data_IF_882278441074
#
_entry.id   IF_882278441074
#
_cell.length_a   1.000
_cell.length_b   1.000
_cell.length_c   1.000
_cell.angle_alpha   90.00
_cell.angle_beta   90.00
_cell.angle_gamma   90.00
#
_symmetry.space_group_name_H-M   'P 1'
#
loop_
_entity.id
_entity.type
_entity.pdbx_description
1 polymer ?
#
# COMPACT_ATOMS: atom_id res chain seq x y z
N UNK A 1 -7.97 28.22 -29.19
CA UNK A 1 -8.39 28.66 -27.62
C UNK A 1 -9.43 27.53 -27.00
N UNK A 2 -10.36 27.05 -27.99
CA UNK A 2 -11.71 26.51 -27.74
C UNK A 2 -11.28 24.77 -28.12
N UNK A 3 -10.46 24.54 -28.04
CA UNK A 3 -9.75 23.08 -27.64
C UNK A 3 -9.63 22.47 -26.79
N UNK A 4 -8.77 23.46 -25.97
CA UNK A 4 -8.47 22.94 -24.47
C UNK A 4 -9.61 22.29 -23.21
N UNK A 5 -10.46 23.14 -23.48
CA UNK A 5 -11.65 22.79 -22.52
C UNK A 5 -12.34 21.93 -22.72
N UNK A 6 -12.59 21.23 -23.67
CA UNK A 6 -13.87 19.96 -23.91
C UNK A 6 -12.67 18.65 -23.44
N UNK A 7 -11.06 18.52 -23.77
CA UNK A 7 -10.42 17.67 -23.38
C UNK A 7 -10.26 17.67 -21.90
N UNK A 8 -10.59 18.67 -21.16
CA UNK A 8 -10.60 18.70 -19.69
C UNK A 8 -11.61 18.17 -18.74
N UNK A 9 -13.01 18.17 -19.43
CA UNK A 9 -13.91 17.67 -18.54
C UNK A 9 -13.84 16.37 -18.94
N UNK A 10 -13.44 15.35 -19.87
CA UNK A 10 -13.57 14.26 -20.76
C UNK A 10 -12.38 13.31 -19.84
N UNK A 11 -11.35 14.25 -19.88
CA UNK A 11 -10.37 13.67 -18.64
C UNK A 11 -10.95 13.40 -17.12
N UNK A 12 -11.91 14.61 -16.34
CA UNK A 12 -12.11 14.33 -15.08
C UNK A 12 -13.06 13.29 -14.96
N UNK A 13 -14.11 13.08 -15.92
CA UNK A 13 -15.00 11.51 -15.49
C UNK A 13 -14.13 10.58 -15.86
N UNK A 14 -13.47 10.21 -16.66
CA UNK A 14 -12.89 8.89 -16.66
C UNK A 14 -12.01 8.88 -15.47
N UNK A 15 -11.10 9.63 -14.73
CA UNK A 15 -10.00 9.80 -13.69
C UNK A 15 -10.94 8.82 -12.15
N UNK A 16 -12.43 9.39 -12.15
CA UNK A 16 -13.10 9.08 -11.02
C UNK A 16 -13.56 7.70 -10.99
N UNK A 17 -13.29 6.62 -11.79
CA UNK A 17 -13.92 5.38 -11.90
C UNK A 17 -12.67 4.98 -11.63
N UNK A 18 -11.04 5.17 -11.95
CA UNK A 18 -10.22 5.12 -11.35
C UNK A 18 -9.75 5.24 -9.55
N UNK A 19 -10.38 6.01 -9.16
CA UNK A 19 -10.56 6.34 -7.83
C UNK A 19 -11.75 5.54 -6.90
N UNK A 20 -13.01 5.52 -7.48
CA UNK A 20 -13.95 4.79 -7.28
C UNK A 20 -13.87 3.34 -7.11
N UNK A 21 -13.27 2.79 -8.24
CA UNK A 21 -13.42 1.20 -8.24
C UNK A 21 -12.06 0.66 -7.22
N UNK A 22 -11.36 0.78 -6.87
CA UNK A 22 -10.66 1.08 -6.20
C UNK A 22 -10.90 1.04 -4.70
N UNK A 23 -11.82 2.07 -4.09
CA UNK A 23 -12.37 2.69 -3.33
C UNK A 23 -13.14 1.36 -2.69
N UNK A 24 -14.45 1.19 -3.58
CA UNK A 24 -15.42 0.85 -3.76
C UNK A 24 -14.87 -1.05 -3.29
N UNK A 25 -14.31 -1.39 -4.38
CA UNK A 25 -12.88 -2.40 -3.79
C UNK A 25 -12.54 -3.09 -2.15
N UNK A 26 -12.20 -1.81 -2.21
CA UNK A 26 -11.59 -1.49 -0.87
C UNK A 26 -12.76 -2.24 0.65
N UNK A 27 -13.64 -1.20 0.46
CA UNK A 27 -14.95 -1.12 0.91
C UNK A 27 -15.29 -2.73 1.41
N UNK A 28 -15.56 -3.08 -0.10
CA UNK A 28 -16.26 -4.61 -0.06
C UNK A 28 -15.23 -6.07 0.54
N UNK A 29 -13.99 -5.70 0.19
CA UNK A 29 -13.30 -6.89 0.79
C UNK A 29 -13.22 -6.75 2.18
N UNK A 30 -12.86 -5.24 2.85
CA UNK A 30 -12.80 -4.76 4.37
C UNK A 30 -14.01 -5.63 4.96
N UNK A 31 -15.39 -5.36 4.62
CA UNK A 31 -16.84 -5.61 4.75
C UNK A 31 -16.70 -7.30 4.98
N UNK A 32 -16.03 -7.97 3.60
CA UNK A 32 -16.17 -9.28 3.82
C UNK A 32 -15.24 -9.88 4.50
N UNK A 33 -14.04 -9.67 4.45
CA UNK A 33 -13.22 -9.89 6.04
C UNK A 33 -13.77 -9.37 7.21
N UNK A 34 -13.93 -8.85 7.80
CA UNK A 34 -14.68 -8.29 8.96
C UNK A 34 -15.77 -8.98 8.98
N UNK A 35 -16.79 -9.23 8.14
CA UNK A 35 -17.76 -10.47 8.43
C UNK A 35 -17.67 -11.59 8.08
N UNK A 36 -16.91 -12.31 7.65
CA UNK A 36 -16.06 -13.81 7.84
C UNK A 36 -15.37 -13.73 9.12
N UNK A 37 -14.67 -13.07 9.63
CA UNK A 37 -13.74 -12.99 10.95
C UNK A 37 -15.51 -13.40 11.80
N UNK A 38 -16.27 -12.19 12.04
CA UNK A 38 -17.10 -11.88 12.89
C UNK A 38 -17.53 -13.75 13.12
N UNK A 39 -17.94 -14.08 11.85
CA UNK A 39 -18.39 -15.35 12.01
C UNK A 39 -17.83 -16.71 12.66
N UNK A 40 -16.58 -16.40 12.36
CA UNK A 40 -15.56 -17.36 12.35
C UNK A 40 -15.39 -17.26 13.87
N UNK A 41 -15.17 -15.86 14.76
CA UNK A 41 -15.00 -15.83 16.04
C UNK A 41 -16.16 -16.24 17.01
N UNK A 42 -17.09 -15.76 16.09
CA UNK A 42 -18.63 -16.08 17.32
C UNK A 42 -18.90 -17.66 17.34
N UNK A 43 -19.01 -18.44 15.87
CA UNK A 43 -18.99 -19.72 16.15
C UNK A 43 -17.73 -20.30 17.22
N UNK A 44 -16.51 -19.68 17.04
CA UNK A 44 -15.63 -20.45 18.19
C UNK A 44 -15.76 -20.02 19.51
N UNK A 45 -16.41 -18.92 19.96
CA UNK A 45 -17.08 -18.54 20.98
C UNK A 45 -18.01 -19.50 21.63
N UNK A 46 -19.08 -19.70 20.97
CA UNK A 46 -20.18 -20.54 20.97
C UNK A 46 -19.61 -22.12 21.27
N UNK A 47 -18.42 -22.72 20.89
CA UNK A 47 -18.08 -23.73 21.10
C UNK A 47 -17.04 -23.87 22.73
N UNK A 48 -15.97 -22.53 22.68
CA UNK A 48 -15.27 -22.38 23.84
C UNK A 48 -16.27 -22.17 25.39
N UNK A 49 -17.60 -21.56 24.77
CA UNK A 49 -18.57 -21.10 26.38
C UNK A 49 -18.69 -22.48 26.60
N UNK A 50 -19.47 -23.29 25.62
CA UNK A 50 -20.64 -24.26 25.57
C UNK A 50 -19.07 -25.44 27.22
N UNK A 51 -18.16 -25.23 26.42
CA UNK A 51 -17.14 -27.11 27.33
C UNK A 51 -16.86 -26.41 28.42
N UNK A 52 -16.35 -25.05 28.98
CA UNK A 52 -15.87 -24.62 30.02
C UNK A 52 -17.24 -24.21 31.10
N UNK A 53 -17.62 -25.08 31.52
CA UNK A 53 -19.05 -25.46 32.50
C UNK A 53 -18.57 -25.47 33.81
N UNK A 54 -17.66 -24.67 34.54
CA UNK A 54 -16.98 -25.42 35.84
C UNK A 54 -16.15 -23.91 36.86
N UNK A 55 -15.60 -24.38 37.71
CA UNK A 55 -14.37 -23.85 38.79
C UNK A 55 -13.57 -22.58 38.13
N UNK A 56 -13.67 -23.08 36.32
CA UNK A 56 -12.52 -22.14 35.20
C UNK A 56 -13.65 -20.61 34.34
N UNK A 57 -14.63 -20.58 34.87
CA UNK A 57 -15.22 -20.15 34.21
C UNK A 57 -15.06 -18.68 34.53
N UNK A 58 -14.46 -18.13 35.25
CA UNK A 58 -13.34 -16.72 35.68
C UNK A 58 -12.44 -16.61 34.64
N UNK A 59 -11.42 -17.51 33.67
CA UNK A 59 -10.67 -17.29 33.10
C UNK A 59 -11.33 -17.03 31.88
N UNK A 60 -12.70 -17.24 31.17
CA UNK A 60 -13.36 -16.95 30.04
C UNK A 60 -13.48 -15.29 30.14
N UNK A 61 -13.78 -15.01 31.35
CA UNK A 61 -13.66 -13.49 31.24
C UNK A 61 -12.18 -12.62 30.92
N UNK A 62 -11.07 -13.14 30.83
CA UNK A 62 -9.88 -13.32 30.57
C UNK A 62 -9.15 -13.27 28.97
N UNK A 63 -9.74 -14.69 29.00
CA UNK A 63 -9.23 -14.98 27.18
C UNK A 63 -9.93 -14.57 26.26
N UNK A 64 -11.24 -14.28 26.84
CA UNK A 64 -12.48 -14.13 25.81
C UNK A 64 -11.71 -13.06 24.99
N UNK A 65 -11.88 -11.92 25.53
CA UNK A 65 -11.22 -10.22 25.30
C UNK A 65 -10.02 -10.07 24.66
N UNK A 66 -8.96 -11.48 25.09
CA UNK A 66 -7.84 -10.93 24.64
C UNK A 66 -8.16 -12.10 23.00
N UNK A 67 -8.52 -13.18 22.99
CA UNK A 67 -8.92 -13.68 21.63
C UNK A 67 -9.28 -12.39 20.96
N UNK A 68 -10.79 -11.92 20.98
CA UNK A 68 -10.90 -10.39 20.74
C UNK A 68 -10.14 -10.00 20.06
N UNK A 69 -9.24 -9.45 20.81
CA UNK A 69 -8.63 -8.27 20.64
C UNK A 69 -7.64 -8.66 19.82
N UNK A 70 -6.86 -9.87 19.58
CA UNK A 70 -5.59 -10.67 18.57
C UNK A 70 -6.46 -11.18 17.41
N UNK A 71 -7.29 -11.14 17.50
CA UNK A 71 -8.86 -11.85 16.30
C UNK A 71 -8.85 -10.59 15.24
N UNK A 72 -9.17 -9.52 16.17
CA UNK A 72 -9.21 -8.04 15.02
C UNK A 72 -8.31 -7.48 14.81
N UNK A 73 -7.11 -7.52 15.27
CA UNK A 73 -5.78 -6.95 14.71
C UNK A 73 -5.12 -7.71 14.19
N UNK A 74 -5.50 -8.99 13.93
CA UNK A 74 -4.67 -9.97 12.79
C UNK A 74 -5.28 -9.74 11.42
N UNK A 75 -7.13 -9.87 11.94
CA UNK A 75 -7.19 -9.44 10.47
C UNK A 75 -7.52 -8.43 9.65
N UNK A 76 -7.48 -7.32 10.74
CA UNK A 76 -7.41 -5.51 10.40
C UNK A 76 -5.65 -5.64 9.35
N UNK A 77 -5.16 -6.73 10.06
CA UNK A 77 -3.56 -6.70 9.32
C UNK A 77 -3.66 -7.92 7.95
N UNK A 78 -4.32 -8.38 8.10
CA UNK A 78 -4.43 -9.32 7.05
C UNK A 78 -5.71 -8.57 5.69
N UNK A 79 -6.21 -7.74 6.34
CA UNK A 79 -6.80 -6.94 5.45
C UNK A 79 -6.41 -5.98 4.56
N UNK A 80 -5.63 -5.59 5.50
CA UNK A 80 -3.88 -4.15 4.42
C UNK A 80 -3.55 -4.94 3.55
N UNK A 81 -3.08 -6.40 3.50
CA UNK A 81 -2.55 -7.05 2.60
C UNK A 81 -3.37 -7.72 1.40
N UNK A 82 -4.61 -8.23 1.58
CA UNK A 82 -5.46 -7.93 0.86
C UNK A 82 -5.66 -7.32 -0.01
N UNK A 83 -6.17 -6.18 0.48
CA UNK A 83 -6.55 -4.68 -0.18
C UNK A 83 -5.40 -4.35 -0.99
N UNK A 84 -4.32 -4.06 -0.55
CA UNK A 84 -2.91 -3.69 -1.30
C UNK A 84 -2.77 -4.56 -2.39
N UNK A 85 -3.09 -6.01 -2.14
CA UNK A 85 -2.54 -6.95 -3.16
C UNK A 85 -3.67 -6.44 -4.49
N UNK A 86 -5.27 -6.82 -3.98
CA UNK A 86 -6.20 -6.51 -4.95
C UNK A 86 -6.22 -5.15 -5.89
N UNK A 87 -5.62 -3.77 -5.03
CA UNK A 87 -5.85 -2.73 -5.84
C UNK A 87 -4.07 -2.41 -6.55
N UNK A 88 -3.54 -2.84 -6.38
CA UNK A 88 -1.71 -2.97 -7.24
C UNK A 88 -1.96 -2.79 -8.73
N UNK A 89 -3.05 -3.41 -9.15
CA UNK A 89 -3.39 -3.58 -10.80
C UNK A 89 -3.76 -2.16 -10.89
N UNK A 90 -4.69 -1.65 -10.03
CA UNK A 90 -5.49 -0.59 -10.78
C UNK A 90 -4.52 1.00 -10.17
N UNK A 91 -3.70 0.45 -9.43
CA UNK A 91 -2.58 1.83 -9.45
C UNK A 91 -1.53 1.59 -10.62
N UNK A 92 -1.09 0.49 -10.84
CA UNK A 92 -0.35 0.13 -12.32
C UNK A 92 -1.25 0.87 -13.76
N UNK A 93 -2.28 0.43 -13.78
CA UNK A 93 -3.34 0.92 -14.32
C UNK A 93 -2.90 2.70 -14.86
N UNK A 94 -2.96 3.05 -13.37
CA UNK A 94 -3.34 4.95 -12.86
C UNK A 94 -1.86 5.39 -13.59
N UNK A 95 -1.13 4.54 -13.15
CA UNK A 95 0.70 5.01 -13.14
C UNK A 95 1.20 5.16 -14.82
N UNK A 96 0.05 4.04 -15.40
CA UNK A 96 0.46 4.05 -17.11
C UNK A 96 0.07 5.12 -18.13
N UNK A 97 -1.43 5.47 -17.51
CA UNK A 97 -2.30 6.77 -17.52
C UNK A 97 -1.75 8.18 -17.62
N UNK A 98 -0.74 8.27 -16.45
CA UNK A 98 -0.02 9.85 -16.05
C UNK A 98 0.92 9.63 -16.85
N UNK A 99 1.35 8.53 -17.42
CA UNK A 99 2.72 8.07 -17.86
C UNK A 99 2.71 8.81 -19.63
N UNK A 100 1.65 8.54 -20.01
CA UNK A 100 1.40 8.11 -21.21
C UNK A 100 0.56 9.98 -21.59
N UNK A 101 0.32 10.43 -20.94
CA UNK A 101 -0.40 11.91 -20.54
C UNK A 101 0.94 12.82 -20.77
N UNK A 102 2.05 12.34 -19.69
CA UNK A 102 3.39 13.38 -19.74
C UNK A 102 4.10 12.98 -21.13
N UNK A 103 4.01 12.00 -21.48
CA UNK A 103 5.32 11.79 -22.65
C UNK A 103 4.75 11.61 -23.96
N UNK A 104 3.53 11.45 -23.79
CA UNK A 104 2.61 11.27 -25.00
C UNK A 104 2.78 10.02 -26.15
N UNK A 105 3.77 9.23 -25.22
CA UNK A 105 3.90 7.87 -25.76
C UNK A 105 2.86 6.68 -24.83
N UNK A 106 2.03 5.68 -25.30
CA UNK A 106 1.27 4.82 -25.38
C UNK A 106 2.60 3.97 -24.78
N UNK A 107 2.36 3.35 -23.30
CA UNK A 107 3.00 2.29 -23.06
C UNK A 107 2.49 0.86 -23.98
N UNK A 108 2.56 0.00 -24.52
CA UNK A 108 1.71 -0.88 -25.08
C UNK A 108 2.32 -1.93 -24.54
N UNK A 109 0.88 -1.57 -23.03
CA UNK A 109 0.56 -2.62 -22.67
C UNK A 109 -0.61 -3.36 -22.95
N UNK A 110 -1.06 -3.78 -24.43
CA UNK A 110 -2.17 -4.80 -24.27
C UNK A 110 -3.19 -4.97 -23.15
N UNK A 111 -4.17 -4.51 -22.58
CA UNK A 111 -4.68 -4.29 -20.90
C UNK A 111 -5.73 -4.90 -21.07
N UNK A 112 -5.24 -6.47 -21.68
CA UNK A 112 -6.53 -7.42 -21.82
C UNK A 112 -6.52 -7.55 -20.02
N UNK A 113 -7.70 -8.30 -19.65
CA UNK A 113 -8.25 -8.33 -18.47
C UNK A 113 -7.42 -10.29 -18.09
N UNK A 114 -6.99 -10.78 -19.27
CA UNK A 114 -6.11 -11.89 -19.20
C UNK A 114 -4.46 -11.66 -18.61
N UNK A 115 -3.96 -10.31 -19.19
CA UNK A 115 -2.64 -10.01 -18.79
C UNK A 115 -2.76 -9.57 -17.25
N UNK A 116 -4.00 -8.62 -16.66
CA UNK A 116 -4.19 -8.31 -15.58
C UNK A 116 -3.80 -9.56 -14.79
N UNK A 117 -5.05 -10.29 -14.55
CA UNK A 117 -4.64 -11.67 -14.14
C UNK A 117 -3.68 -12.34 -13.66
N UNK A 118 -3.09 -11.89 -14.91
CA UNK A 118 -1.63 -12.77 -14.37
C UNK A 118 -0.08 -12.19 -14.21
N UNK A 119 -0.67 -10.95 -13.99
CA UNK A 119 0.01 -9.75 -13.59
C UNK A 119 -0.25 -10.08 -11.58
N UNK A 120 -1.00 -10.79 -11.00
CA UNK A 120 -1.40 -10.38 -9.95
C UNK A 120 -0.29 -11.36 -9.32
N UNK A 121 0.27 -12.50 -9.38
CA UNK A 121 1.00 -13.55 -8.87
C UNK A 121 2.63 -12.49 -9.09
N UNK A 122 2.93 -11.87 -10.17
CA UNK A 122 3.95 -11.03 -10.05
C UNK A 122 4.33 -10.07 -8.90
N UNK A 123 2.88 -9.44 -9.36
CA UNK A 123 2.73 -8.23 -7.89
C UNK A 123 2.52 -8.62 -6.05
N UNK A 124 1.94 -9.81 -6.37
CA UNK A 124 2.53 -10.80 -4.88
C UNK A 124 3.79 -10.87 -4.63
N UNK A 125 5.19 -11.43 -5.86
CA UNK A 125 6.17 -11.46 -5.27
C UNK A 125 7.01 -10.22 -5.04
N UNK A 126 6.44 -9.09 -6.10
CA UNK A 126 6.96 -8.12 -5.76
C UNK A 126 6.39 -7.20 -4.33
N UNK A 127 5.36 -7.34 -3.60
CA UNK A 127 4.99 -6.57 -2.33
C UNK A 127 5.83 -7.80 -1.64
N UNK A 128 6.26 -8.99 -1.51
CA UNK A 128 6.90 -10.03 -0.76
C UNK A 128 8.84 -9.15 -0.93
N UNK A 129 8.72 -8.99 -2.27
CA UNK A 129 10.19 -7.99 -2.03
C UNK A 129 10.49 -6.99 -1.24
N UNK A 130 9.52 -6.33 -1.09
CA UNK A 130 9.53 -4.80 -0.55
C UNK A 130 9.69 -5.10 0.70
N UNK A 131 8.93 -6.52 1.34
CA UNK A 131 8.67 -6.63 2.60
C UNK A 131 10.12 -7.60 3.08
N UNK A 132 10.84 -8.39 2.45
CA UNK A 132 12.25 -8.50 3.10
C UNK A 132 13.49 -7.53 2.50
N UNK A 133 12.81 -6.16 2.11
CA UNK A 133 13.78 -5.43 2.02
C UNK A 133 13.62 -4.31 3.35
N UNK A 134 12.44 -4.22 3.93
CA UNK A 134 12.05 -3.47 4.94
C UNK A 134 12.31 -4.03 6.57
N UNK A 135 12.00 -5.58 5.96
CA UNK A 135 12.05 -6.04 7.53
C UNK A 135 13.42 -6.11 8.37
N UNK A 136 14.47 -6.21 7.60
CA UNK A 136 16.24 -5.84 8.51
C UNK A 136 16.09 -4.97 8.98
N UNK A 137 16.01 -3.19 8.23
CA UNK A 137 15.35 -2.21 8.39
C UNK A 137 15.03 -1.92 9.69
N UNK A 138 13.59 -2.58 9.72
CA UNK A 138 12.51 -2.57 10.34
C UNK A 138 13.19 -2.56 11.76
N UNK A 139 13.88 -4.18 11.94
CA UNK A 139 13.99 -4.72 13.05
C UNK A 139 15.56 -4.23 13.60
N UNK A 140 16.14 -3.29 12.84
CA UNK A 140 17.39 -2.95 13.17
C UNK A 140 16.85 -1.16 13.56
N UNK A 141 16.19 -0.57 13.35
CA UNK A 141 15.24 0.39 13.93
C UNK A 141 14.58 0.14 15.60
N UNK A 142 14.02 -1.10 15.87
CA UNK A 142 13.76 -1.95 16.82
C UNK A 142 14.11 -1.92 17.80
N UNK A 143 15.69 -2.73 17.56
CA UNK A 143 16.55 -2.72 18.48
C UNK A 143 16.96 -1.40 19.10
N UNK A 144 17.13 -0.93 18.18
CA UNK A 144 17.45 0.85 18.31
C UNK A 144 16.86 1.74 19.30
N UNK A 145 15.29 1.33 19.42
CA UNK A 145 14.11 1.84 20.01
C UNK A 145 14.54 1.30 21.05
N UNK A 146 15.10 0.16 21.76
CA UNK A 146 15.17 -0.53 22.96
C UNK A 146 16.53 0.13 23.54
N UNK A 147 17.00 0.04 23.46
CA UNK A 147 18.64 0.36 23.79
C UNK A 147 18.64 1.76 24.57
N UNK A 148 18.57 2.08 26.07
CA UNK A 148 18.81 3.11 26.57
C UNK A 148 19.53 4.23 26.25
N UNK A 149 19.21 5.42 25.97
CA UNK A 149 19.85 6.51 25.53
C UNK A 149 20.26 6.61 23.91
N UNK A 150 19.84 5.13 23.07
CA UNK A 150 19.91 5.65 21.94
C UNK A 150 18.41 5.76 21.43
N UNK A 151 17.71 5.56 21.90
CA UNK A 151 15.69 5.29 21.63
C UNK A 151 15.40 7.05 22.01
N UNK A 152 16.13 8.07 21.81
CA UNK A 152 15.81 9.15 21.47
C UNK A 152 15.65 9.23 20.22
N UNK A 153 16.87 8.51 19.49
CA UNK A 153 17.09 8.64 17.86
C UNK A 153 15.80 7.66 17.40
N UNK A 154 15.38 6.95 17.91
CA UNK A 154 14.35 6.18 17.14
C UNK A 154 13.21 6.42 16.33
N UNK A 155 12.58 8.14 16.67
CA UNK A 155 11.00 8.77 16.11
C UNK A 155 11.76 8.98 14.74
N UNK A 156 12.96 9.88 14.55
CA UNK A 156 13.52 10.28 13.66
C UNK A 156 13.66 9.08 12.21
N UNK A 157 14.28 7.68 12.95
CA UNK A 157 14.88 6.64 12.18
C UNK A 157 13.56 6.22 11.28
N UNK A 158 12.12 6.14 12.19
CA UNK A 158 11.14 5.43 12.30
C UNK A 158 10.46 6.35 11.01
N UNK A 159 10.63 8.25 11.07
CA UNK A 159 10.22 8.49 9.93
C UNK A 159 11.20 8.55 8.52
N UNK A 160 12.49 8.61 8.67
CA UNK A 160 13.29 8.71 7.37
C UNK A 160 13.14 7.01 6.90
N UNK A 161 13.08 5.41 7.65
CA UNK A 161 12.36 4.37 7.26
C UNK A 161 11.20 4.27 6.45
N UNK A 162 9.98 5.10 7.04
CA UNK A 162 8.71 5.48 6.41
C UNK A 162 9.23 5.84 5.27
N UNK A 163 9.30 6.92 5.71
CA UNK A 163 9.74 8.08 4.11
C UNK A 163 10.48 6.82 3.05
N UNK A 164 10.98 6.52 3.45
CA UNK A 164 11.87 5.89 2.38
C UNK A 164 10.93 4.49 1.66
N UNK A 165 10.54 3.97 2.44
CA UNK A 165 9.60 2.87 2.12
C UNK A 165 8.69 3.51 1.00
N UNK A 166 7.28 4.49 1.49
CA UNK A 166 6.77 5.45 0.58
C UNK A 166 7.23 5.56 -0.58
N UNK A 167 8.49 6.18 -0.68
CA UNK A 167 9.01 6.45 -2.36
C UNK A 167 9.31 5.13 -2.75
N UNK A 168 9.41 3.75 -2.31
CA UNK A 168 10.13 2.95 -3.16
C UNK A 168 8.71 2.08 -3.26
N UNK A 169 7.36 2.06 -3.03
CA UNK A 169 6.16 1.91 -2.71
C UNK A 169 5.60 2.67 -3.99
N UNK A 170 5.87 3.97 -3.94
CA UNK A 170 4.71 4.40 -5.35
C UNK A 170 5.79 4.75 -6.35
N UNK A 171 6.89 5.08 -6.49
CA UNK A 171 7.71 4.78 -7.60
C UNK A 171 7.78 3.54 -8.19
N UNK A 172 7.48 2.40 -7.45
CA UNK A 172 7.38 1.24 -8.22
C UNK A 172 6.74 0.78 -8.97
N UNK A 173 5.34 1.35 -8.90
CA UNK A 173 4.55 1.50 -9.78
C UNK A 173 4.57 1.63 -11.31
N UNK A 174 5.27 3.23 -11.75
CA UNK A 174 5.44 3.18 -12.80
C UNK A 174 6.95 1.96 -13.56
N UNK A 175 8.11 1.79 -12.87
CA UNK A 175 8.73 1.56 -12.84
C UNK A 175 8.12 -0.35 -13.43
N UNK A 176 7.15 -0.78 -12.53
CA UNK A 176 6.65 -2.26 -12.97
C UNK A 176 6.08 -2.40 -14.05
N UNK A 177 5.50 -1.13 -14.69
CA UNK A 177 4.68 -0.93 -16.00
C UNK A 177 5.81 -0.91 -17.16
N UNK A 178 7.23 -1.02 -16.34
CA UNK A 178 8.32 -0.86 -17.94
C UNK A 178 9.27 -2.46 -17.18
N UNK A 179 8.25 -2.98 -16.71
CA UNK A 179 8.93 -4.57 -15.75
C UNK A 179 10.18 -4.69 -15.36
N UNK A 180 11.02 -3.20 -14.77
CA UNK A 180 11.49 -3.14 -13.62
C UNK A 180 11.85 -4.00 -12.71
N UNK A 181 13.08 -4.76 -12.12
CA UNK A 181 13.31 -5.55 -11.28
C UNK A 181 13.08 -3.72 -10.25
N UNK A 182 12.89 -4.79 -9.13
CA UNK A 182 12.66 -4.06 -7.63
C UNK A 182 14.23 -3.42 -7.39
N UNK A 183 15.02 -4.34 -7.76
CA UNK A 183 16.73 -3.83 -7.07
C UNK A 183 16.82 -2.38 -8.45
N UNK A 184 16.35 -2.53 -9.25
CA UNK A 184 16.23 -1.41 -10.34
C UNK A 184 15.75 0.25 -9.75
N UNK A 185 14.34 -0.60 -8.88
CA UNK A 185 13.66 0.89 -8.15
C UNK A 185 14.56 1.31 -7.15
N UNK A 186 15.32 0.53 -6.16
CA UNK A 186 16.03 1.06 -4.90
C UNK A 186 17.32 1.69 -6.07
N UNK A 187 17.84 1.15 -6.84
CA UNK A 187 18.97 2.00 -7.34
C UNK A 187 18.70 3.50 -8.19
N UNK A 188 17.20 3.18 -8.91
CA UNK A 188 16.79 4.78 -9.39
C UNK A 188 16.88 5.88 -8.05
N UNK A 189 16.26 4.92 -6.92
CA UNK A 189 15.48 6.07 -5.69
C UNK A 189 16.93 6.29 -4.68
N UNK A 190 18.19 5.77 -4.73
CA UNK A 190 19.26 5.95 -4.58
C UNK A 190 20.06 6.67 -4.81
N UNK A 191 20.48 6.55 -6.05
CA UNK A 191 20.88 7.44 -6.87
C UNK A 191 20.48 9.42 -6.90
N UNK A 192 19.32 9.72 -6.17
CA UNK A 192 18.32 10.63 -6.48
C UNK A 192 17.65 10.65 -4.84
N UNK A 193 18.30 9.96 -3.46
CA UNK A 193 18.03 10.24 -2.18
C UNK A 193 16.94 11.22 -2.11
N UNK A 194 17.68 13.03 -2.34
CA UNK A 194 17.09 14.06 -1.65
C UNK A 194 15.61 13.81 -2.15
N UNK A 195 15.18 13.42 -3.40
CA UNK A 195 14.04 13.88 -4.10
C UNK A 195 13.15 12.91 -3.93
N UNK A 196 13.83 11.41 -3.70
CA UNK A 196 12.98 10.57 -3.00
C UNK A 196 12.41 10.25 -1.82
N UNK A 197 13.44 10.83 -1.19
CA UNK A 197 12.95 10.71 0.37
C UNK A 197 12.57 12.12 0.76
N UNK A 198 11.74 13.18 0.12
CA UNK A 198 11.02 14.35 0.07
C UNK A 198 9.83 13.62 -0.28
N UNK A 199 10.05 13.15 -0.96
CA UNK A 199 8.80 12.69 -2.15
C UNK A 199 7.93 11.79 -0.70
N UNK A 200 8.69 11.03 -0.93
CA UNK A 200 8.69 9.72 0.66
C UNK A 200 7.88 10.60 1.94
N UNK A 201 8.81 11.61 2.25
CA UNK A 201 8.21 12.28 3.79
C UNK A 201 6.48 13.07 3.48
N UNK A 202 6.30 13.79 2.04
CA UNK A 202 5.22 14.28 2.06
C UNK A 202 4.38 13.23 1.78
N UNK A 203 4.19 12.15 1.19
CA UNK A 203 3.39 11.39 1.45
C UNK A 203 3.16 10.72 2.84
N UNK A 204 4.39 9.98 3.46
CA UNK A 204 3.97 9.75 4.94
C UNK A 204 3.40 10.89 5.73
N UNK A 205 3.53 11.36 6.14
CA UNK A 205 2.96 12.87 6.26
C UNK A 205 1.30 13.02 6.18
N UNK A 206 1.45 13.05 4.59
CA UNK A 206 -0.60 12.94 4.46
C UNK A 206 -0.91 12.05 4.56
N UNK A 207 -0.39 10.78 4.42
CA UNK A 207 -1.41 9.94 5.07
C UNK A 207 -1.56 9.50 6.13
N UNK A 208 -1.14 10.00 7.11
CA UNK A 208 -1.54 9.70 8.16
C UNK A 208 -2.67 10.90 8.59
N UNK A 209 -3.17 11.60 7.82
CA UNK A 209 -4.80 11.88 7.92
C UNK A 209 -5.58 11.16 7.42
N UNK A 210 -6.40 10.42 7.91
CA UNK A 210 -7.42 9.69 7.42
C UNK A 210 -8.54 9.90 6.08
N UNK A 211 -9.07 11.55 6.28
CA UNK A 211 -9.55 12.02 5.20
C UNK A 211 -8.59 12.13 4.20
N UNK A 212 -7.51 12.46 4.25
CA UNK A 212 -6.72 12.72 3.19
C UNK A 212 -6.41 11.75 2.39
N UNK A 213 -6.18 10.66 3.25
CA UNK A 213 -5.92 9.48 3.07
C UNK A 213 -6.46 8.82 1.98
N UNK A 214 -7.37 8.67 1.59
CA UNK A 214 -8.40 8.20 0.53
C UNK A 214 -8.12 9.13 -1.02
N UNK A 215 -7.95 10.24 -0.75
CA UNK A 215 -7.07 10.70 -2.35
C UNK A 215 -6.09 11.00 -2.52
N UNK A 216 -4.80 10.48 -1.03
CA UNK A 216 -3.57 10.36 -1.35
C UNK A 216 -3.14 9.47 -2.05
N UNK A 217 -3.84 8.77 -2.29
CA UNK A 217 -3.27 7.31 -3.03
C UNK A 217 -3.14 7.48 -4.73
N UNK A 218 -4.02 7.88 -4.72
CA UNK A 218 -4.04 8.20 -6.81
C UNK A 218 -2.74 9.21 -7.16
N UNK A 219 -3.15 10.09 -5.74
CA UNK A 219 -1.81 11.62 -6.24
C UNK A 219 -0.86 11.30 -6.07
N UNK A 220 -0.47 10.68 -4.72
CA UNK A 220 1.17 9.62 -4.79
C UNK A 220 1.53 8.88 -6.14
N UNK A 221 0.37 8.07 -6.39
CA UNK A 221 0.82 7.25 -7.89
C UNK A 221 1.28 8.12 -9.09
N UNK A 222 0.28 9.65 -9.13
CA UNK A 222 1.18 10.38 -9.95
C UNK A 222 1.93 11.38 -9.75
N UNK A 223 1.86 11.56 -8.40
CA UNK A 223 3.68 12.25 -8.30
C UNK A 223 4.72 11.18 -8.57
N UNK A 224 4.37 10.01 -8.20
CA UNK A 224 5.85 8.73 -7.90
C UNK A 224 6.01 8.76 -9.51
N UNK A 225 5.03 8.51 -10.72
CA UNK A 225 5.22 8.86 -12.11
C UNK A 225 5.55 9.92 -12.79
N UNK A 226 5.40 11.13 -12.56
CA UNK A 226 5.95 12.55 -12.39
C UNK A 226 7.19 11.88 -12.65
N UNK A 227 7.25 12.46 -11.19
CA UNK A 227 9.22 11.61 -10.19
C UNK A 227 10.13 10.96 -10.97
N UNK A 228 9.11 9.69 -11.59
CA UNK A 228 10.03 8.73 -12.81
C UNK A 228 10.46 9.46 -13.95
N UNK A 229 9.24 9.74 -14.50
CA UNK A 229 9.36 10.38 -16.06
C UNK A 229 10.41 11.66 -16.55
N UNK A 230 10.59 12.65 -14.85
CA UNK A 230 11.17 13.88 -15.25
C UNK A 230 12.81 13.57 -14.63
N UNK A 231 12.78 12.96 -13.66
CA UNK A 231 14.58 12.85 -12.69
C UNK A 231 14.41 10.95 -12.87
N UNK A 232 14.21 10.22 -13.18
CA UNK A 232 14.80 8.99 -12.87
C UNK A 232 15.02 7.74 -14.07
N UNK A 233 13.71 8.37 -14.95
CA UNK A 233 14.32 7.70 -16.09
C UNK A 233 15.55 7.99 -17.38
N UNK A 234 15.52 8.80 -16.91
CA UNK A 234 17.19 9.62 -17.69
C UNK A 234 18.32 9.02 -16.64
N UNK A 235 18.34 8.50 -15.52
CA UNK A 235 19.66 7.66 -14.67
C UNK A 235 19.86 6.54 -15.42
N UNK A 236 19.45 5.81 -16.28
CA UNK A 236 19.48 4.69 -17.29
C UNK A 236 20.02 4.54 -18.29
#
# INVERSE_FOLDING_TARGET
ISRGLVGSEMCIRDRRRFVIIPLLANIAVFALIAGSLYQLMSGFYIDTTGEITGTLSFLTWIVTPIIWLVGTLLSGYLSIFIVLFLTSPFYGLLAEKVEEQVTGEAIQNESSVVQVALSVPRGFLRELQKLFHYLPMALLVVIISVIPGLNFAAPFLWIILGAWMMSLQFIDYPMDNHRLAFREVREACSARRGTSIGFGVIVAFVSGIPILNLVLIPAAVAGATLLWCDELRHLR
#
